data_IF_656121834286
#
_entry.id   IF_656121834286
#
_cell.length_a   1.000
_cell.length_b   1.000
_cell.length_c   1.000
_cell.angle_alpha   90.00
_cell.angle_beta   90.00
_cell.angle_gamma   90.00
#
_symmetry.space_group_name_H-M   'P 1'
#
loop_
_entity.id
_entity.type
_entity.pdbx_description
1 polymer ?
#
# COMPACT_ATOMS: atom_id res chain seq x y z
N UNK A 1 34.92 -4.48 3.80
CA UNK A 1 33.78 -4.43 4.24
C UNK A 1 32.74 -4.82 3.55
N UNK A 2 31.60 -5.93 3.38
CA UNK A 2 30.91 -6.25 2.76
C UNK A 2 29.53 -4.83 2.95
N UNK A 3 29.33 -4.25 2.07
CA UNK A 3 28.09 -3.25 2.41
C UNK A 3 26.65 -4.00 1.55
N UNK A 4 26.24 -5.39 2.87
CA UNK A 4 25.58 -5.78 2.44
C UNK A 4 24.53 -6.80 3.62
N UNK A 5 25.47 -6.26 4.92
CA UNK A 5 24.57 -6.36 5.96
C UNK A 5 23.71 -5.05 6.74
N UNK A 6 22.50 -5.53 6.31
CA UNK A 6 21.32 -4.30 7.19
C UNK A 6 20.55 -4.81 7.84
N UNK A 7 20.73 -4.39 9.23
CA UNK A 7 20.06 -4.69 10.86
C UNK A 7 18.74 -4.17 10.51
N UNK A 8 18.69 -3.44 9.54
CA UNK A 8 16.90 -2.39 9.46
C UNK A 8 16.30 -3.17 8.55
N UNK A 9 16.61 -4.18 8.40
CA UNK A 9 15.60 -4.86 7.25
C UNK A 9 14.99 -5.80 8.30
N UNK A 10 13.67 -6.84 7.69
CA UNK A 10 13.40 -7.71 8.63
C UNK A 10 12.90 -9.02 7.45
N UNK A 11 13.39 -10.08 7.71
CA UNK A 11 12.67 -11.29 6.50
C UNK A 11 11.43 -11.65 6.12
N UNK A 12 10.60 -10.96 6.87
CA UNK A 12 9.17 -10.38 6.51
C UNK A 12 8.58 -9.03 6.07
N UNK A 13 7.70 -8.93 5.46
CA UNK A 13 6.72 -8.02 4.95
C UNK A 13 5.37 -7.71 5.89
N UNK A 14 5.06 -6.45 6.61
CA UNK A 14 4.04 -6.03 7.25
C UNK A 14 3.02 -5.51 6.72
N UNK A 15 1.86 -5.94 6.82
CA UNK A 15 0.53 -5.86 6.15
C UNK A 15 -0.01 -5.52 7.38
N UNK A 16 -0.58 -4.26 7.61
CA UNK A 16 -1.24 -3.37 8.48
C UNK A 16 -2.36 -2.92 8.50
N UNK A 17 -3.23 -3.26 9.09
CA UNK A 17 -4.88 -2.87 8.91
C UNK A 17 -5.06 -1.53 9.72
N UNK A 18 -5.86 -0.53 9.19
CA UNK A 18 -6.31 0.87 10.51
C UNK A 18 -7.82 0.82 9.96
N UNK A 19 -8.17 2.07 11.02
CA UNK A 19 -9.67 2.10 11.16
C UNK A 19 -10.00 3.08 9.90
N UNK A 20 -11.14 2.57 8.95
CA UNK A 20 -11.41 3.61 7.55
C UNK A 20 -12.86 3.64 7.93
N UNK A 21 -13.16 5.21 7.78
CA UNK A 21 -14.17 6.01 7.53
C UNK A 21 -14.45 6.10 6.11
N UNK A 22 -15.35 5.48 5.55
CA UNK A 22 -15.70 5.57 4.16
C UNK A 22 -16.37 6.86 3.70
N UNK A 23 -16.81 7.70 4.54
CA UNK A 23 -17.00 9.20 4.38
C UNK A 23 -16.22 10.30 4.02
N UNK A 24 -14.76 10.06 4.34
CA UNK A 24 -13.50 10.24 4.50
C UNK A 24 -13.12 10.52 3.54
N UNK A 25 -12.30 11.80 2.94
CA UNK A 25 -11.06 11.64 2.09
C UNK A 25 -10.85 10.31 1.61
N UNK A 26 -9.94 9.70 2.76
CA UNK A 26 -9.46 8.91 2.76
C UNK A 26 -9.53 7.59 3.25
N UNK A 27 -10.14 6.53 2.07
CA UNK A 27 -10.44 5.37 2.21
C UNK A 27 -10.26 4.02 0.92
N UNK A 28 -10.74 2.97 1.50
CA UNK A 28 -10.51 2.09 0.42
C UNK A 28 -12.40 1.46 0.04
N UNK A 29 -12.58 1.06 -1.10
CA UNK A 29 -13.82 1.26 -1.87
C UNK A 29 -13.84 -0.33 -0.91
N UNK A 30 -15.41 -0.45 -0.64
CA UNK A 30 -15.71 -1.78 -0.19
C UNK A 30 -16.98 -2.20 -0.67
N UNK A 31 -17.17 -3.09 -1.70
CA UNK A 31 -16.32 -4.42 -1.60
C UNK A 31 -15.56 -3.95 -3.46
N UNK A 32 -14.96 -3.51 -2.76
CA UNK A 32 -13.96 -3.33 -4.43
C UNK A 32 -12.89 -4.87 -4.47
N UNK A 33 -12.58 -5.71 -3.78
CA UNK A 33 -12.25 -6.87 -4.12
C UNK A 33 -12.09 -7.94 -2.92
N UNK A 34 -13.04 -7.47 -1.57
CA UNK A 34 -13.40 -8.61 -1.07
C UNK A 34 -14.49 -9.59 -1.11
N UNK A 35 -14.89 -9.64 -2.15
CA UNK A 35 -15.39 -10.93 -2.36
C UNK A 35 -17.68 -10.57 -1.85
N UNK A 36 -18.46 -11.87 -2.35
CA UNK A 36 -19.66 -11.04 -2.30
C UNK A 36 -19.91 -11.19 -0.85
N UNK A 37 -19.72 -12.38 0.14
CA UNK A 37 -20.11 -12.45 1.38
C UNK A 37 -19.45 -11.48 2.44
N UNK A 38 -18.72 -10.42 2.21
CA UNK A 38 -18.39 -9.48 2.63
C UNK A 38 -18.88 -7.82 3.14
N UNK A 39 -20.00 -7.89 2.90
CA UNK A 39 -20.76 -6.83 2.98
C UNK A 39 -20.98 -6.10 5.01
N UNK A 40 -20.56 -4.99 4.40
CA UNK A 40 -20.51 -3.79 5.62
C UNK A 40 -21.85 -2.90 5.56
N UNK A 41 -22.47 -3.17 6.82
CA UNK A 41 -23.48 -1.90 6.36
C UNK A 41 -22.90 -0.39 7.02
N UNK A 42 -21.93 -0.21 7.76
CA UNK A 42 -21.45 0.89 8.93
C UNK A 42 -20.26 1.53 7.80
N UNK A 43 -20.48 2.79 7.78
CA UNK A 43 -19.39 3.92 7.11
C UNK A 43 -18.06 4.05 8.10
N UNK A 44 -18.38 3.08 9.12
CA UNK A 44 -16.47 3.44 9.86
C UNK A 44 -16.41 1.35 10.31
N UNK A 45 -15.25 1.32 9.60
CA UNK A 45 -15.08 -0.23 9.18
C UNK A 45 -13.17 -0.17 10.34
N UNK A 46 -13.59 -0.80 11.43
CA UNK A 46 -12.64 -1.13 12.77
C UNK A 46 -11.71 -2.10 11.56
N UNK A 47 -10.43 -1.47 12.40
CA UNK A 47 -9.19 -2.61 11.96
C UNK A 47 -9.15 -4.04 11.98
N UNK A 48 -9.77 -4.28 13.38
CA UNK A 48 -9.87 -5.84 13.90
C UNK A 48 -11.26 -6.58 12.61
N UNK A 49 -11.91 -5.61 12.49
CA UNK A 49 -12.64 -6.55 11.26
C UNK A 49 -11.87 -6.41 10.05
N UNK A 50 -11.47 -5.82 9.77
CA UNK A 50 -10.47 -6.08 8.28
C UNK A 50 -9.91 -7.49 8.45
N UNK A 51 -8.78 -7.29 9.79
CA UNK A 51 -7.99 -8.55 9.76
C UNK A 51 -8.82 -9.34 9.95
N UNK A 52 -10.38 -9.79 10.96
CA UNK A 52 -11.01 -10.55 10.25
C UNK A 52 -11.28 -11.37 9.53
N UNK A 53 -11.97 -10.02 8.73
CA UNK A 53 -11.99 -10.79 7.12
C UNK A 53 -10.99 -11.09 6.09
N UNK A 54 -9.88 -10.86 6.20
CA UNK A 54 -8.90 -11.25 5.58
C UNK A 54 -8.52 -12.43 6.19
N UNK A 55 -8.53 -12.78 7.62
CA UNK A 55 -7.90 -14.42 7.97
C UNK A 55 -9.69 -15.53 7.92
N UNK A 56 -10.56 -14.82 7.54
CA UNK A 56 -11.69 -15.92 7.43
C UNK A 56 -11.63 -16.11 5.95
N UNK A 57 -11.54 -15.11 4.83
CA UNK A 57 -11.29 -15.09 3.73
C UNK A 57 -10.42 -15.90 3.25
N UNK A 58 -9.18 -15.82 3.57
CA UNK A 58 -8.32 -16.27 3.06
C UNK A 58 -7.35 -15.26 1.96
N UNK A 59 -8.03 -14.58 2.00
CA UNK A 59 -7.20 -13.08 1.31
C UNK A 59 -6.73 -11.69 1.47
N UNK A 60 -5.92 -11.18 1.14
CA UNK A 60 -5.92 -9.69 1.49
C UNK A 60 -6.12 -8.93 0.41
N UNK A 61 -6.50 -7.95 0.69
CA UNK A 61 -7.33 -7.08 -0.13
C UNK A 61 -6.68 -6.23 -0.67
N UNK A 62 -6.33 -6.16 -2.03
CA UNK A 62 -5.85 -4.99 -2.82
C UNK A 62 -6.89 -3.39 -3.20
N UNK A 63 -6.17 -2.63 -3.07
CA UNK A 63 -7.35 -1.25 -3.21
C UNK A 63 -6.15 -0.40 -4.42
N UNK A 64 -7.26 0.54 -4.71
CA UNK A 64 -6.64 1.71 -5.29
C UNK A 64 -5.95 2.99 -3.87
N UNK A 65 -6.22 2.82 -2.94
CA UNK A 65 -6.36 3.80 -2.18
C UNK A 65 -6.51 5.12 -2.59
N UNK A 66 -7.57 5.69 -2.04
CA UNK A 66 -8.25 6.78 -2.63
C UNK A 66 -7.83 7.90 -1.27
N UNK A 67 -7.46 9.02 -1.89
CA UNK A 67 -7.44 10.36 -0.77
C UNK A 67 -8.18 11.33 -1.81
N UNK A 68 -8.79 12.04 -1.33
CA UNK A 68 -9.87 13.43 -1.72
C UNK A 68 -10.72 12.83 -2.84
N UNK A 69 -10.65 11.83 -3.33
CA UNK A 69 -11.32 11.20 -4.85
C UNK A 69 -10.49 10.99 -5.36
N UNK A 70 -8.88 10.75 -5.18
CA UNK A 70 -8.12 10.30 -6.49
C UNK A 70 -7.25 8.99 -5.95
N UNK A 71 -7.19 7.96 -6.40
CA UNK A 71 -6.34 7.15 -6.46
C UNK A 71 -5.08 7.39 -6.23
N UNK A 72 -4.40 6.73 -5.26
CA UNK A 72 -3.11 6.87 -5.01
C UNK A 72 -1.88 5.90 -5.70
N UNK A 73 -2.09 4.83 -5.76
CA UNK A 73 -1.85 4.00 -6.88
C UNK A 73 -1.77 4.14 -8.10
N UNK A 74 -0.66 4.46 -8.80
CA UNK A 74 -0.50 4.37 -10.20
C UNK A 74 -0.96 3.00 -11.15
N UNK A 75 -1.29 3.17 -12.42
CA UNK A 75 -0.86 1.91 -13.48
C UNK A 75 -2.21 1.64 -13.27
N UNK A 76 -2.36 -0.01 -13.83
CA UNK A 76 -3.80 -0.48 -14.22
C UNK A 76 -4.41 -1.23 -12.84
N UNK A 77 -3.19 -1.83 -12.07
CA UNK A 77 -3.60 -2.80 -11.23
C UNK A 77 -3.49 -2.01 -9.87
N UNK A 78 -4.93 -2.61 -9.02
CA UNK A 78 -4.77 -2.37 -7.35
C UNK A 78 -3.94 -3.33 -6.65
N UNK A 79 -3.44 -2.98 -5.71
CA UNK A 79 -1.92 -3.09 -5.13
C UNK A 79 -2.58 -3.85 -3.02
N UNK A 80 -1.93 -4.81 -2.80
CA UNK A 80 -2.00 -4.77 -1.34
C UNK A 80 -0.54 -4.36 -1.17
N UNK A 81 -0.52 -3.34 -0.01
CA UNK A 81 1.05 -2.73 0.02
C UNK A 81 1.44 -3.41 1.47
N UNK A 82 2.68 -3.52 1.82
CA UNK A 82 3.23 -3.82 2.59
C UNK A 82 4.55 -2.88 3.26
N UNK A 83 4.86 -2.74 4.34
CA UNK A 83 6.01 -2.34 4.75
C UNK A 83 7.29 -3.13 5.26
N UNK A 84 8.65 -2.66 4.93
CA UNK A 84 9.81 -3.73 5.44
C UNK A 84 10.80 -3.08 5.98
N UNK A 85 10.43 -3.28 7.36
CA UNK A 85 10.79 -3.07 8.54
C UNK A 85 10.69 -3.82 9.94
N UNK A 86 11.61 -3.98 10.61
CA UNK A 86 11.32 -4.80 12.09
C UNK A 86 10.25 -4.40 12.71
N UNK A 87 9.25 -5.35 13.14
CA UNK A 87 8.66 -5.38 14.26
C UNK A 87 8.75 -4.51 15.03
N UNK A 88 9.28 -3.91 15.93
CA UNK A 88 9.93 -3.21 17.05
C UNK A 88 9.76 -1.87 16.32
N UNK A 89 10.33 -1.43 14.94
CA UNK A 89 10.43 -0.47 14.98
C UNK A 89 9.06 0.10 14.02
N UNK A 90 8.12 -0.74 13.63
CA UNK A 90 6.98 -0.76 13.23
C UNK A 90 6.01 -0.28 14.38
N UNK A 91 6.32 -1.19 15.24
CA UNK A 91 5.52 -0.74 16.36
C UNK A 91 5.55 0.77 17.12
N UNK A 92 6.95 1.32 17.09
CA UNK A 92 7.44 2.68 17.96
C UNK A 92 7.14 3.89 16.87
N UNK A 93 7.27 3.49 15.62
CA UNK A 93 6.39 4.48 14.43
C UNK A 93 4.58 4.25 14.21
N UNK A 94 4.32 3.31 14.87
CA UNK A 94 2.65 2.53 14.88
C UNK A 94 2.43 3.67 15.83
N UNK A 95 2.86 3.78 17.09
CA UNK A 95 2.15 4.55 18.51
C UNK A 95 2.33 6.00 18.37
N UNK A 96 3.73 6.53 17.78
CA UNK A 96 4.10 8.06 17.67
C UNK A 96 2.78 8.15 16.12
N UNK A 97 3.09 7.35 15.43
CA UNK A 97 1.75 8.20 14.39
C UNK A 97 0.36 7.98 14.49
N UNK A 98 -0.19 7.19 15.38
CA UNK A 98 -1.45 7.24 15.97
C UNK A 98 -1.30 8.62 17.10
N UNK A 99 -0.52 8.70 17.70
CA UNK A 99 -0.74 10.08 18.71
C UNK A 99 -0.83 11.40 17.81
N UNK A 100 -0.31 11.58 16.09
CA UNK A 100 -0.26 11.97 15.43
C UNK A 100 -1.58 12.41 14.62
N UNK A 101 -2.54 11.61 14.80
CA UNK A 101 -3.61 10.98 13.81
C UNK A 101 -3.34 10.69 12.66
N UNK A 102 -2.01 10.16 12.27
CA UNK A 102 -1.69 9.69 11.05
C UNK A 102 -2.48 7.95 10.65
N UNK A 103 -2.54 8.06 9.23
CA UNK A 103 -3.02 6.28 8.94
C UNK A 103 -2.06 5.36 9.10
N UNK A 104 -2.24 5.11 9.73
CA UNK A 104 -1.62 3.59 10.83
C UNK A 104 -2.52 3.05 11.39
N UNK A 105 -2.28 1.66 11.60
CA UNK A 105 -2.80 0.81 12.77
C UNK A 105 -2.07 -0.13 13.10
N UNK A 106 -2.42 -0.89 14.25
CA UNK A 106 -1.10 -2.00 15.02
C UNK A 106 -1.71 -3.27 14.99
N UNK A 107 -3.07 -3.68 13.86
CA UNK A 107 -3.30 -4.71 13.66
C UNK A 107 -2.58 -4.85 12.61
N UNK A 108 -2.07 -6.27 12.44
CA UNK A 108 -1.01 -6.89 10.74
C UNK A 108 -0.54 -8.25 11.09
N UNK A 109 -0.85 -8.40 9.53
CA UNK A 109 -0.42 -9.28 9.42
C UNK A 109 1.52 -9.57 8.63
N UNK A 110 1.90 -10.53 9.43
CA UNK A 110 3.44 -10.43 8.47
C UNK A 110 3.81 -11.93 8.00
N UNK A 111 4.25 -11.28 7.05
CA UNK A 111 4.48 -12.09 5.71
C UNK A 111 6.00 -12.66 5.25
N UNK A 112 6.33 -14.06 4.83
CA UNK A 112 7.93 -14.24 4.58
C UNK A 112 7.81 -13.25 3.15
N UNK A 113 9.45 -12.88 3.47
CA UNK A 113 9.29 -11.77 2.73
C UNK A 113 10.01 -12.32 0.85
N UNK A 114 10.72 -13.58 1.27
CA UNK A 114 10.88 -14.44 0.13
C UNK A 114 9.62 -14.80 -0.67
N UNK A 115 9.05 -15.14 0.09
CA UNK A 115 7.63 -15.89 -0.11
C UNK A 115 7.03 -14.71 -1.24
N UNK A 116 6.66 -13.80 -0.42
CA UNK A 116 5.97 -12.78 -1.26
C UNK A 116 6.28 -12.39 -2.29
N UNK A 117 7.58 -11.97 -2.52
CA UNK A 117 8.74 -11.58 -3.80
C UNK A 117 8.62 -13.15 -4.91
N UNK A 118 8.06 -14.26 -4.15
CA UNK A 118 7.82 -15.20 -5.52
C UNK A 118 6.61 -15.34 -6.10
N UNK A 119 5.72 -14.78 -5.50
CA UNK A 119 4.43 -14.56 -5.78
C UNK A 119 4.37 -13.04 -6.26
N UNK A 120 5.13 -12.00 -6.64
CA UNK A 120 5.25 -10.78 -7.27
C UNK A 120 4.87 -9.80 -6.68
N UNK A 121 5.40 -9.74 -5.29
CA UNK A 121 5.64 -8.61 -4.30
C UNK A 121 6.67 -8.14 -4.97
N UNK A 122 6.87 -6.58 -5.15
CA UNK A 122 7.83 -5.68 -5.08
C UNK A 122 8.48 -4.68 -4.71
N UNK A 123 9.26 -4.41 -3.89
CA UNK A 123 9.39 -2.61 -3.14
C UNK A 123 9.47 -1.73 -4.82
N UNK A 124 8.99 -0.40 -3.96
CA UNK A 124 8.34 0.60 -4.46
C UNK A 124 9.52 1.28 -5.39
N UNK A 125 8.91 1.99 -6.38
CA UNK A 125 10.03 3.04 -6.82
C UNK A 125 9.44 4.62 -6.60
N UNK A 126 10.56 5.18 -5.43
CA UNK A 126 10.07 6.40 -5.10
C UNK A 126 10.97 7.82 -5.99
N UNK A 127 9.74 8.88 -6.52
CA UNK A 127 10.36 9.69 -7.74
C UNK A 127 11.02 8.82 -8.66
N UNK A 128 10.46 10.38 -9.91
CA UNK A 128 11.39 10.18 -11.11
C UNK A 128 12.52 11.03 -11.21
N UNK A 129 13.58 11.14 -12.07
CA UNK A 129 14.94 11.74 -11.68
C UNK A 129 14.43 12.92 -12.73
N UNK A 130 13.77 13.28 -13.62
CA UNK A 130 12.97 14.01 -14.28
C UNK A 130 12.09 14.82 -13.15
N UNK A 131 12.61 15.87 -13.00
CA UNK A 131 11.55 17.64 -11.97
C UNK A 131 10.52 17.05 -11.93
N UNK A 132 10.64 16.54 -10.72
CA UNK A 132 8.75 16.71 -9.98
C UNK A 132 7.85 16.88 -9.95
N UNK A 133 7.44 16.22 -11.49
CA UNK A 133 6.11 15.68 -11.51
C UNK A 133 6.11 14.66 -12.30
N UNK A 134 5.45 13.57 -12.33
CA UNK A 134 5.21 12.71 -12.90
C UNK A 134 3.93 13.11 -13.65
N UNK A 135 4.49 13.38 -15.03
CA UNK A 135 3.17 13.74 -15.79
C UNK A 135 2.26 12.35 -16.10
N UNK A 136 1.27 12.24 -15.92
CA UNK A 136 0.16 11.43 -15.76
C UNK A 136 -1.52 11.89 -16.00
N UNK A 137 -1.77 11.22 -17.58
CA UNK A 137 -3.09 11.03 -17.94
C UNK A 137 -4.16 11.02 -16.51
N UNK A 138 -5.15 11.71 -16.85
CA UNK A 138 -6.30 10.99 -16.00
C UNK A 138 -6.99 10.24 -17.25
N UNK A 139 -7.32 8.51 -16.38
CA UNK A 139 -8.00 7.86 -17.36
C UNK A 139 -9.43 8.21 -16.89
N UNK A 140 -10.45 7.42 -17.63
CA UNK A 140 -11.82 7.52 -17.39
C UNK A 140 -12.59 7.40 -16.31
N UNK A 141 -12.13 6.70 -15.43
CA UNK A 141 -12.31 5.87 -13.71
C UNK A 141 -10.84 6.67 -13.03
N UNK A 142 -10.52 7.61 -13.23
CA UNK A 142 -9.63 8.26 -11.99
C UNK A 142 -8.44 7.54 -12.45
N UNK A 143 -7.78 6.29 -13.20
CA UNK A 143 -6.19 5.58 -13.51
C UNK A 143 -5.63 6.91 -13.20
N UNK A 144 -4.28 6.79 -12.83
CA UNK A 144 -3.45 7.79 -12.17
C UNK A 144 -1.96 7.13 -13.65
N UNK A 145 -2.14 7.32 -14.85
CA UNK A 145 -1.35 6.74 -16.03
C UNK A 145 0.20 7.74 -16.03
N UNK A 146 0.97 6.77 -15.84
CA UNK A 146 2.22 7.57 -16.21
C UNK A 146 2.89 7.36 -18.09
N UNK A 147 3.41 8.29 -18.38
CA UNK A 147 4.21 7.89 -19.63
C UNK A 147 4.35 6.96 -19.83
N UNK A 148 4.86 5.94 -20.66
CA UNK A 148 5.08 4.40 -20.62
C UNK A 148 6.61 4.45 -21.07
N UNK A 149 6.88 5.54 -21.27
CA UNK A 149 8.77 6.04 -21.46
C UNK A 149 9.61 6.39 -20.72
N UNK A 150 8.75 6.65 -19.57
CA UNK A 150 9.56 7.40 -18.40
C UNK A 150 9.12 5.87 -17.30
N UNK A 151 8.02 4.99 -17.79
CA UNK A 151 7.84 3.73 -16.62
C UNK A 151 6.85 2.73 -17.20
N UNK A 152 7.03 1.66 -17.79
CA UNK A 152 5.99 0.76 -18.20
C UNK A 152 4.62 0.36 -17.35
N UNK A 153 3.89 0.58 -18.43
CA UNK A 153 2.56 -0.14 -17.37
C UNK A 153 2.56 -0.76 -16.21
N UNK A 154 2.63 -1.63 -16.67
CA UNK A 154 2.86 -3.12 -15.45
C UNK A 154 3.95 -2.99 -14.47
N UNK A 155 4.73 -1.94 -14.74
CA UNK A 155 5.60 -1.52 -13.46
C UNK A 155 4.96 -0.44 -12.43
N UNK A 156 3.71 0.83 -13.05
CA UNK A 156 3.44 1.79 -12.96
C UNK A 156 3.00 1.69 -11.24
N UNK A 157 2.19 0.27 -11.12
CA UNK A 157 2.09 0.24 -9.51
C UNK A 157 2.97 0.53 -8.47
N UNK A 158 4.25 0.13 -8.92
CA UNK A 158 5.48 0.48 -7.68
C UNK A 158 5.65 1.49 -7.97
N UNK A 159 5.30 2.92 -8.31
CA UNK A 159 5.87 5.09 -8.19
C UNK A 159 4.83 4.32 -7.09
N UNK A 160 5.79 5.53 -6.24
CA UNK A 160 5.51 6.04 -5.45
C UNK A 160 5.46 8.02 -5.61
N UNK A 161 5.35 8.65 -5.11
CA UNK A 161 5.57 10.01 -5.58
C UNK A 161 6.47 10.51 -4.49
N UNK A 162 7.69 11.06 -4.71
CA UNK A 162 8.52 11.10 -3.74
C UNK A 162 9.01 12.79 -4.00
N UNK A 163 8.90 13.87 -2.99
CA UNK A 163 9.20 15.39 -2.95
C UNK A 163 10.30 15.63 -1.87
N UNK A 164 11.42 15.49 -2.07
CA UNK A 164 12.55 15.89 -0.96
C UNK A 164 11.65 17.22 -0.36
N UNK A 165 11.69 17.32 0.96
CA UNK A 165 11.39 17.98 1.97
C UNK A 165 9.61 18.62 2.45
N UNK A 166 8.84 17.88 0.92
CA UNK A 166 7.77 17.93 1.00
C UNK A 166 6.89 16.35 1.26
N UNK A 167 7.03 15.82 0.42
CA UNK A 167 6.55 14.28 0.45
C UNK A 167 7.78 13.14 0.78
N UNK A 168 7.76 12.44 1.65
CA UNK A 168 8.96 11.52 1.94
C UNK A 168 8.48 9.96 2.56
N UNK A 169 8.22 8.86 2.03
CA UNK A 169 7.65 7.80 2.40
C UNK A 169 8.81 6.81 2.32
N UNK A 170 10.28 7.16 1.94
CA UNK A 170 11.10 6.40 1.73
C UNK A 170 11.69 5.65 3.00
N UNK A 171 11.42 5.70 3.82
CA UNK A 171 11.37 5.42 5.58
C UNK A 171 10.50 4.38 5.61
N UNK A 172 9.49 4.36 5.27
CA UNK A 172 8.12 3.24 4.98
C UNK A 172 8.63 1.74 4.05
N UNK A 173 9.54 2.44 3.40
CA UNK A 173 10.39 0.89 2.54
C UNK A 173 9.22 0.15 1.82
N UNK A 174 8.10 0.87 1.12
CA UNK A 174 7.07 0.28 0.83
C UNK A 174 7.32 -1.06 -0.26
N UNK A 175 6.69 -2.20 -0.46
CA UNK A 175 6.34 -3.24 -0.96
C UNK A 175 4.78 -3.03 -1.34
N UNK A 176 4.87 -3.21 -2.68
CA UNK A 176 3.15 -3.54 -3.54
C UNK A 176 3.06 -4.41 -4.05
N UNK A 177 2.20 -5.82 -4.16
CA UNK A 177 1.39 -6.88 -4.40
C UNK A 177 0.77 -6.38 -5.36
N UNK A 178 0.36 -6.55 -6.84
CA UNK A 178 -0.49 -6.05 -8.27
C UNK A 178 -1.58 -7.08 -7.58
N UNK A 179 -2.98 -6.81 -7.82
CA UNK A 179 -4.09 -8.02 -8.08
C UNK A 179 -4.22 -7.73 -9.35
N UNK A 180 -4.23 -8.88 -10.35
CA UNK A 180 -4.53 -9.25 -11.83
C UNK A 180 -5.26 -10.01 -12.02
N UNK A 181 -6.27 -10.79 -10.87
CA UNK A 181 -7.79 -11.20 -11.42
C UNK A 181 -7.10 -12.53 -10.58
N UNK A 182 -8.27 -12.62 -10.14
CA UNK A 182 -8.08 -14.23 -9.75
C UNK A 182 -7.89 -15.20 -10.37
N UNK A 183 -6.67 -16.05 -10.26
CA UNK A 183 -6.25 -17.37 -11.22
C UNK A 183 -7.70 -18.63 -11.06
#
# INVERSE_FOLDING_TARGET
>A
MKNNIRFDLSDYLIHFFRDVNLETGSHIYLPEHCGFNNQHHACFIDAKYLLRLSLRSHKIFSSWSYRNGQRTVYGDSPVVCFTDMPIAAYLETGVRRIERNEKIGLYAIVLPKEQMFNYGARPVIYGLDQHNNARCSQGRYGERILDETALPLIEQYRYVTYVPGKIDWTHEREWRWPYRGDI
#
